data_IF_763784072878
#
_entry.id   IF_763784072878
#
_cell.length_a   1.000
_cell.length_b   1.000
_cell.length_c   1.000
_cell.angle_alpha   90.00
_cell.angle_beta   90.00
_cell.angle_gamma   90.00
#
_symmetry.space_group_name_H-M   'P 1'
#
loop_
_entity.id
_entity.type
_entity.pdbx_description
1 polymer ?
#
# COMPACT_ATOMS: atom_id res chain seq x y z
N UNK A 1 18.95 -3.08 -21.52
CA UNK A 1 20.19 -2.01 -21.56
C UNK A 1 19.73 -1.19 -23.19
N UNK A 2 19.05 -0.71 -23.63
CA UNK A 2 19.13 -0.29 -24.82
C UNK A 2 20.11 0.68 -24.99
N UNK A 3 20.75 0.22 -26.04
CA UNK A 3 22.04 1.16 -26.82
C UNK A 3 21.83 2.31 -26.94
N UNK A 4 22.91 3.01 -26.43
CA UNK A 4 23.01 4.93 -26.17
C UNK A 4 22.71 5.43 -27.72
N UNK A 5 23.15 4.18 -28.80
CA UNK A 5 22.92 4.69 -30.04
C UNK A 5 21.37 5.14 -30.38
N UNK A 6 20.47 4.95 -29.80
CA UNK A 6 19.15 4.90 -30.10
C UNK A 6 18.50 5.67 -29.53
N UNK A 7 19.12 6.55 -28.79
CA UNK A 7 18.55 7.58 -27.13
C UNK A 7 18.69 9.23 -28.21
N UNK A 8 20.57 9.23 -28.85
CA UNK A 8 20.90 10.39 -29.49
C UNK A 8 19.98 11.02 -30.65
N UNK A 9 19.70 9.33 -31.66
CA UNK A 9 18.99 9.46 -32.82
C UNK A 9 17.75 10.06 -32.42
N UNK A 10 17.07 9.21 -31.39
CA UNK A 10 15.57 9.87 -30.91
C UNK A 10 15.52 11.43 -30.38
N UNK A 11 16.73 11.79 -29.95
CA UNK A 11 17.01 13.19 -29.50
C UNK A 11 17.03 14.14 -30.45
N UNK A 12 18.04 13.90 -31.31
CA UNK A 12 18.18 14.71 -32.70
C UNK A 12 16.49 14.93 -33.46
N UNK A 13 16.01 13.75 -33.62
CA UNK A 13 14.52 13.88 -34.20
C UNK A 13 13.59 14.33 -33.35
N UNK A 14 13.51 14.32 -32.22
CA UNK A 14 12.89 15.55 -31.34
C UNK A 14 12.55 17.25 -31.36
N UNK A 15 14.62 17.20 -31.81
CA UNK A 15 15.16 18.96 -32.01
C UNK A 15 14.71 19.39 -33.36
N UNK A 16 14.21 18.32 -34.04
CA UNK A 16 14.22 18.38 -35.86
C UNK A 16 12.77 18.44 -36.33
N UNK A 17 12.00 17.90 -35.17
CA UNK A 17 10.02 18.25 -35.46
C UNK A 17 9.53 19.63 -35.12
N UNK A 18 8.41 19.87 -36.15
CA UNK A 18 8.82 20.89 -36.11
C UNK A 18 6.48 21.32 -36.20
N UNK A 19 5.86 20.13 -36.07
CA UNK A 19 4.60 19.92 -35.76
C UNK A 19 4.21 18.87 -35.34
N UNK A 20 3.33 19.26 -34.30
CA UNK A 20 2.29 18.42 -32.89
C UNK A 20 2.20 16.48 -33.57
N UNK A 21 2.04 16.24 -34.97
CA UNK A 21 1.36 15.01 -35.18
C UNK A 21 2.84 14.45 -35.64
N UNK A 22 3.61 14.87 -36.15
CA UNK A 22 5.55 13.62 -36.07
C UNK A 22 5.79 13.55 -34.88
N UNK A 23 5.62 14.80 -33.90
CA UNK A 23 5.75 14.11 -32.40
C UNK A 23 5.04 13.16 -31.99
N UNK A 24 4.04 13.09 -31.89
CA UNK A 24 2.83 12.27 -31.78
C UNK A 24 3.02 10.74 -32.27
N UNK A 25 3.43 11.05 -33.63
CA UNK A 25 4.04 9.54 -34.50
C UNK A 25 5.06 8.90 -33.65
N UNK A 26 5.78 9.61 -32.93
CA UNK A 26 7.13 9.17 -32.85
C UNK A 26 7.08 8.62 -31.23
N UNK A 27 5.96 9.07 -30.26
CA UNK A 27 5.39 9.01 -29.03
C UNK A 27 4.53 7.39 -29.48
N UNK A 28 3.94 7.12 -29.76
CA UNK A 28 2.98 6.36 -30.12
C UNK A 28 3.64 4.57 -30.56
N UNK A 29 5.10 5.29 -31.80
CA UNK A 29 6.60 4.12 -31.74
C UNK A 29 7.22 3.38 -30.13
N UNK A 30 7.10 4.59 -29.76
CA UNK A 30 8.32 4.27 -28.39
C UNK A 30 7.56 3.72 -26.99
N UNK A 31 5.90 4.07 -26.93
CA UNK A 31 5.59 4.29 -25.61
C UNK A 31 3.76 3.10 -26.31
N UNK A 32 3.94 2.25 -27.13
CA UNK A 32 3.07 1.44 -27.54
C UNK A 32 2.59 0.73 -25.99
N UNK A 33 2.86 0.39 -25.04
CA UNK A 33 2.37 -0.74 -24.61
C UNK A 33 1.86 0.37 -23.03
N UNK A 34 1.77 1.75 -22.77
CA UNK A 34 1.43 2.54 -21.96
C UNK A 34 -0.25 2.98 -22.20
N UNK A 35 -1.43 2.72 -21.74
CA UNK A 35 -2.42 2.19 -21.44
C UNK A 35 -2.71 3.92 -21.54
N UNK A 36 -2.10 4.31 -20.32
CA UNK A 36 -2.25 5.58 -20.37
C UNK A 36 -1.55 7.08 -21.31
N UNK A 37 -1.04 6.59 -22.33
CA UNK A 37 -0.64 7.67 -23.24
C UNK A 37 -1.50 7.27 -24.13
N UNK A 38 -2.02 6.11 -24.94
CA UNK A 38 -3.35 5.79 -25.62
C UNK A 38 -3.94 6.62 -24.72
N UNK A 39 -4.93 6.75 -23.84
CA UNK A 39 -5.83 7.21 -23.35
C UNK A 39 -5.89 8.95 -23.43
N UNK A 40 -4.61 9.13 -22.85
CA UNK A 40 -4.18 11.28 -23.21
C UNK A 40 -4.51 11.42 -24.94
N UNK A 41 -3.97 10.56 -26.08
CA UNK A 41 -4.21 10.68 -27.36
C UNK A 41 -5.34 10.65 -27.90
N UNK A 42 -6.15 10.01 -27.15
CA UNK A 42 -8.22 9.75 -27.44
C UNK A 42 -8.40 10.68 -27.29
N UNK A 43 -8.47 11.43 -26.07
CA UNK A 43 -8.97 12.55 -25.48
C UNK A 43 -8.33 13.70 -25.90
N UNK A 44 -7.23 13.79 -26.40
CA UNK A 44 -6.54 15.17 -27.59
C UNK A 44 -7.14 14.95 -28.30
N UNK A 45 -7.56 13.95 -28.88
CA UNK A 45 -8.31 13.86 -30.54
C UNK A 45 -9.70 14.05 -30.76
N UNK A 46 -10.38 13.82 -29.77
CA UNK A 46 -11.83 14.41 -29.54
C UNK A 46 -11.93 15.31 -29.11
N UNK A 47 -10.59 16.10 -28.27
CA UNK A 47 -11.09 17.45 -28.06
C UNK A 47 -10.62 18.79 -29.25
N UNK A 48 -10.03 18.25 -30.29
CA UNK A 48 -9.68 18.70 -31.34
C UNK A 48 -11.05 18.06 -32.66
N UNK A 49 -11.56 17.01 -32.46
CA UNK A 49 -12.83 16.60 -33.41
C UNK A 49 -14.23 17.10 -32.84
N UNK A 50 -14.41 17.33 -31.71
CA UNK A 50 -15.95 17.20 -31.20
C UNK A 50 -15.80 18.57 -30.10
N UNK A 51 -15.00 18.97 -29.64
CA UNK A 51 -14.49 19.75 -28.23
C UNK A 51 -14.54 19.54 -27.16
N UNK A 52 -13.71 20.16 -26.31
CA UNK A 52 -13.61 19.93 -24.78
C UNK A 52 -14.95 18.91 -24.08
N UNK A 53 -15.81 19.41 -24.26
CA UNK A 53 -17.20 18.98 -23.70
C UNK A 53 -17.17 17.28 -24.45
N UNK A 54 -16.55 16.80 -25.44
CA UNK A 54 -16.71 15.21 -25.14
C UNK A 54 -15.61 14.44 -25.01
N UNK A 55 -14.21 15.20 -25.29
CA UNK A 55 -13.43 14.31 -24.11
C UNK A 55 -13.56 14.74 -22.68
N UNK A 56 -14.39 15.79 -21.93
CA UNK A 56 -14.61 15.66 -20.60
C UNK A 56 -15.56 14.37 -20.31
N UNK A 57 -15.93 14.09 -21.24
CA UNK A 57 -17.21 12.79 -21.00
C UNK A 57 -16.52 11.89 -21.51
N UNK A 58 -15.87 11.01 -22.22
CA UNK A 58 -14.98 10.14 -22.47
C UNK A 58 -14.07 10.23 -20.87
N UNK A 59 -13.27 11.37 -20.52
CA UNK A 59 -12.51 11.28 -19.14
C UNK A 59 -13.45 10.22 -18.07
N UNK A 60 -14.71 11.12 -18.14
CA UNK A 60 -15.53 10.80 -16.84
C UNK A 60 -15.87 9.38 -16.93
N UNK A 61 -16.21 9.00 -18.06
CA UNK A 61 -16.73 7.46 -18.34
C UNK A 61 -15.62 6.50 -18.27
N UNK A 62 -14.44 6.72 -18.47
CA UNK A 62 -13.46 6.02 -18.35
C UNK A 62 -12.94 5.69 -16.51
N UNK A 63 -13.06 7.33 -15.72
CA UNK A 63 -12.82 6.84 -14.47
C UNK A 63 -14.16 6.08 -13.37
N UNK A 64 -15.30 6.38 -14.12
CA UNK A 64 -16.53 5.54 -13.70
C UNK A 64 -16.40 4.07 -13.79
N UNK A 65 -15.28 3.44 -15.22
CA UNK A 65 -14.96 1.87 -15.26
C UNK A 65 -14.05 1.85 -14.11
N UNK A 66 -13.16 2.22 -14.29
CA UNK A 66 -11.99 2.61 -13.35
C UNK A 66 -12.63 1.99 -11.56
N UNK A 67 -12.84 3.13 -10.99
CA UNK A 67 -13.67 3.15 -10.06
C UNK A 67 -14.43 1.73 -9.62
N UNK A 68 -15.72 1.49 -11.39
CA UNK A 68 -16.06 -0.07 -11.21
C UNK A 68 -15.16 -1.33 -11.23
N UNK A 69 -14.39 -1.23 -11.93
CA UNK A 69 -13.39 -2.23 -11.71
C UNK A 69 -12.69 -2.65 -10.43
N UNK A 70 -12.11 -1.56 -9.87
CA UNK A 70 -11.57 -1.67 -8.56
C UNK A 70 -12.64 -1.88 -7.10
N UNK A 71 -13.84 -1.73 -7.45
CA UNK A 71 -15.17 -2.31 -6.51
C UNK A 71 -14.92 -3.82 -6.77
N UNK A 72 -15.16 -4.17 -8.29
CA UNK A 72 -15.16 -5.74 -8.55
C UNK A 72 -14.20 -6.80 -7.92
N UNK A 73 -12.76 -5.91 -8.08
CA UNK A 73 -11.47 -6.34 -7.67
C UNK A 73 -11.99 -6.77 -5.80
N UNK A 74 -12.06 -5.69 -5.66
CA UNK A 74 -12.74 -5.52 -3.96
C UNK A 74 -13.48 -6.64 -3.53
N UNK A 75 -14.60 -6.83 -3.84
CA UNK A 75 -15.48 -7.78 -4.00
C UNK A 75 -15.08 -9.31 -4.10
N UNK A 76 -14.37 -9.23 -4.81
CA UNK A 76 -13.64 -10.78 -5.22
C UNK A 76 -12.69 -11.01 -4.01
N UNK A 77 -11.82 -9.67 -4.25
CA UNK A 77 -10.81 -10.14 -2.94
C UNK A 77 -11.10 -10.12 -1.19
N UNK A 78 -12.36 -9.44 -1.03
CA UNK A 78 -12.87 -9.63 -0.12
C UNK A 78 -13.73 -11.31 0.21
N UNK A 79 -14.21 -11.80 -0.72
CA UNK A 79 -14.43 -13.28 -0.77
C UNK A 79 -13.23 -13.94 -0.72
N UNK A 80 -12.02 -13.72 -1.13
CA UNK A 80 -11.33 -14.85 -0.74
C UNK A 80 -10.86 -14.35 0.62
N UNK A 81 -10.70 -12.92 1.40
CA UNK A 81 -10.06 -13.46 2.52
C UNK A 81 -10.92 -13.77 3.54
N UNK A 82 -12.49 -13.09 3.20
CA UNK A 82 -13.07 -13.66 4.29
C UNK A 82 -13.46 -15.58 4.67
N UNK A 83 -13.55 -15.94 3.31
CA UNK A 83 -12.68 -17.53 3.48
C UNK A 83 -11.91 -18.25 4.22
N UNK A 84 -11.17 -17.27 3.77
CA UNK A 84 -9.67 -17.55 4.90
C UNK A 84 -9.32 -17.38 6.20
N UNK A 85 -10.30 -16.36 7.03
CA UNK A 85 -10.46 -15.78 8.24
C UNK A 85 -11.41 -16.88 8.99
N UNK A 86 -12.93 -17.53 8.31
CA UNK A 86 -13.45 -18.65 8.49
C UNK A 86 -12.89 -19.30 8.76
N UNK A 87 -12.15 -20.06 7.49
CA UNK A 87 -10.79 -21.56 7.95
C UNK A 87 -10.06 -21.51 8.80
N UNK A 88 -9.48 -20.24 9.08
CA UNK A 88 -8.97 -20.03 10.30
C UNK A 88 -9.34 -19.86 11.79
N UNK A 89 -10.88 -19.21 11.96
CA UNK A 89 -11.83 -19.28 13.03
C UNK A 89 -12.31 -20.66 13.18
N UNK A 90 -13.05 -21.90 11.86
CA UNK A 90 -12.64 -22.98 12.35
C UNK A 90 -12.06 -24.00 12.56
N UNK A 91 -10.93 -23.74 12.88
CA UNK A 91 -10.06 -24.30 13.31
C UNK A 91 -9.71 -24.77 14.45
N UNK A 92 -9.73 -26.19 15.05
CA UNK A 92 -10.39 -26.30 16.57
C UNK A 92 -9.11 -26.06 17.62
N UNK A 93 -7.66 -26.61 16.89
CA UNK A 93 -6.29 -26.73 17.67
C UNK A 93 -5.66 -25.42 17.09
N UNK A 94 -5.42 -25.30 18.61
CA UNK A 94 -4.54 -23.80 18.41
C UNK A 94 -3.47 -23.87 17.59
N UNK A 95 -2.23 -24.79 18.01
CA UNK A 95 -1.32 -24.57 17.31
C UNK A 95 -1.15 -25.07 15.73
N UNK A 96 -2.61 -25.40 15.32
CA UNK A 96 -2.92 -25.29 13.71
C UNK A 96 -3.19 -23.92 13.54
N UNK A 97 -4.32 -23.53 14.38
CA UNK A 97 -4.40 -21.77 13.90
C UNK A 97 -3.14 -21.01 13.39
N UNK A 98 -2.40 -21.72 14.40
CA UNK A 98 -1.21 -20.44 14.73
C UNK A 98 -0.38 -20.44 13.19
N UNK A 99 0.19 -21.69 12.71
CA UNK A 99 0.53 -22.25 11.74
C UNK A 99 -0.40 -21.58 10.65
N UNK A 100 -1.64 -22.18 10.33
CA UNK A 100 -2.66 -20.84 9.35
C UNK A 100 -1.94 -19.42 9.36
N UNK A 101 -1.79 -18.64 10.55
CA UNK A 101 -1.70 -17.49 10.61
C UNK A 101 -0.15 -16.80 9.88
N UNK A 102 0.82 -17.82 10.16
CA UNK A 102 2.02 -17.94 9.52
C UNK A 102 2.37 -18.27 7.89
N UNK A 103 1.29 -19.71 7.35
CA UNK A 103 1.39 -20.01 6.08
C UNK A 103 0.54 -18.76 4.89
N UNK A 104 -0.30 -18.24 5.56
CA UNK A 104 -1.28 -17.20 4.87
C UNK A 104 -1.17 -16.33 5.62
N UNK A 105 0.22 -14.87 6.10
CA UNK A 105 0.34 -14.03 6.26
C UNK A 105 0.25 -12.79 5.54
N UNK A 106 -0.08 -13.20 4.21
CA UNK A 106 -0.58 -11.81 2.98
C UNK A 106 -1.78 -11.93 3.48
N UNK A 107 -2.22 -12.76 3.76
CA UNK A 107 -4.32 -12.65 3.41
C UNK A 107 -4.76 -12.55 4.96
N UNK A 108 -4.01 -12.81 5.74
CA UNK A 108 -4.81 -13.02 7.48
C UNK A 108 -4.38 -11.74 7.75
N UNK A 109 -2.83 -11.57 7.92
CA UNK A 109 -2.12 -10.38 8.21
C UNK A 109 -2.75 -9.19 7.71
N UNK A 110 -4.02 -8.57 7.85
CA UNK A 110 -4.62 -7.37 6.88
C UNK A 110 -5.59 -7.06 7.75
N UNK A 111 -5.18 -5.62 7.61
CA UNK A 111 -6.29 -4.58 8.32
C UNK A 111 -8.10 -4.98 8.23
N UNK A 112 -7.65 -5.42 6.90
CA UNK A 112 -9.37 -6.21 6.82
C UNK A 112 -10.07 -7.18 7.00
N UNK A 113 -9.13 -8.30 7.13
CA UNK A 113 -8.47 -9.92 8.06
C UNK A 113 -9.20 -9.40 9.57
N UNK A 114 -8.57 -8.57 10.15
CA UNK A 114 -9.32 -8.06 11.55
C UNK A 114 -10.47 -7.26 11.70
N UNK A 115 -11.17 -6.69 10.51
CA UNK A 115 -12.16 -5.92 10.80
C UNK A 115 -13.20 -7.37 10.87
N UNK A 116 -12.90 -8.30 9.23
CA UNK A 116 -14.06 -9.63 9.94
C UNK A 116 -13.47 -10.23 11.00
N UNK A 117 -12.55 -10.14 12.10
CA UNK A 117 -12.78 -11.27 13.24
C UNK A 117 -13.54 -10.63 14.02
N UNK A 118 -13.02 -8.76 14.34
CA UNK A 118 -13.55 -7.96 15.16
C UNK A 118 -15.15 -8.47 15.16
N UNK A 119 -16.13 -8.44 13.95
CA UNK A 119 -16.99 -8.50 14.04
C UNK A 119 -18.14 -9.91 14.24
N UNK A 120 -17.23 -10.76 13.83
CA UNK A 120 -17.59 -11.97 14.51
C UNK A 120 -17.51 -12.49 15.92
N UNK A 121 -15.96 -11.45 16.49
CA UNK A 121 -16.50 -11.38 18.04
C UNK A 121 -17.87 -10.60 18.43
N UNK A 122 -17.89 -9.51 18.25
CA UNK A 122 -18.98 -9.16 18.56
C UNK A 122 -20.42 -9.57 18.38
N UNK A 123 -20.37 -10.12 17.08
CA UNK A 123 -21.54 -10.65 17.20
C UNK A 123 -21.77 -12.17 17.98
N UNK A 124 -20.67 -12.78 18.19
CA UNK A 124 -20.66 -14.00 19.53
C UNK A 124 -20.80 -13.90 20.71
N UNK A 125 -20.74 -12.07 20.76
CA UNK A 125 -21.02 -12.02 21.98
C UNK A 125 -22.45 -11.51 22.63
N UNK A 126 -23.10 -11.59 21.09
CA UNK A 126 -24.33 -11.55 21.36
C UNK A 126 -25.24 -13.20 21.42
N UNK A 127 -24.46 -14.10 21.32
CA UNK A 127 -25.20 -15.46 21.46
C UNK A 127 -25.04 -16.06 22.64
N UNK A 128 -25.74 -17.16 22.90
CA UNK A 128 -25.70 -17.66 24.27
C UNK A 128 -24.64 -19.34 24.23
N UNK A 129 -23.48 -18.58 23.14
CA UNK A 129 -22.56 -19.72 22.87
C UNK A 129 -21.22 -19.52 23.57
N UNK A 130 -20.60 -19.35 24.67
CA UNK A 130 -19.55 -19.14 25.86
C UNK A 130 -18.33 -19.88 25.40
N UNK A 131 -18.64 -21.22 24.69
CA UNK A 131 -17.29 -21.69 23.85
C UNK A 131 -16.83 -20.92 22.76
N UNK A 132 -17.56 -20.87 21.77
CA UNK A 132 -17.73 -20.11 20.64
C UNK A 132 -17.12 -18.80 20.54
N UNK A 133 -17.70 -17.69 21.65
CA UNK A 133 -16.72 -16.64 21.96
C UNK A 133 -15.58 -16.94 22.50
N UNK A 134 -15.26 -17.56 23.33
CA UNK A 134 -14.11 -17.68 24.18
C UNK A 134 -12.65 -17.95 22.81
N UNK A 135 -13.65 -19.08 21.80
CA UNK A 135 -12.57 -19.17 20.65
C UNK A 135 -12.18 -18.25 20.05
N UNK A 136 -13.54 -17.26 19.78
CA UNK A 136 -13.46 -16.33 18.78
C UNK A 136 -12.43 -15.00 19.21
N UNK A 137 -12.39 -14.76 20.72
CA UNK A 137 -11.46 -14.01 21.53
C UNK A 137 -10.14 -14.54 21.64
N UNK A 138 -10.34 -15.89 21.73
CA UNK A 138 -8.87 -16.19 21.45
C UNK A 138 -7.86 -16.16 20.30
N UNK A 139 -8.65 -16.30 19.10
CA UNK A 139 -8.43 -16.29 17.65
C UNK A 139 -7.54 -14.53 17.71
N UNK A 140 -8.85 -13.99 17.82
CA UNK A 140 -8.59 -12.54 17.57
C UNK A 140 -7.08 -11.98 18.71
N UNK A 141 -6.88 -12.74 19.75
CA UNK A 141 -5.88 -12.41 20.56
C UNK A 141 -4.41 -13.04 19.53
N UNK A 142 -4.34 -14.34 19.17
CA UNK A 142 -3.69 -14.48 18.51
C UNK A 142 -3.20 -13.68 17.18
N UNK A 143 -4.00 -13.14 16.45
CA UNK A 143 -4.01 -12.47 15.69
C UNK A 143 -3.22 -11.02 15.49
N UNK A 144 -3.78 -10.68 17.05
CA UNK A 144 -2.97 -9.20 17.19
C UNK A 144 -1.33 -9.66 17.75
N UNK A 145 -1.29 -10.93 18.29
CA UNK A 145 -0.02 -10.64 18.79
C UNK A 145 1.08 -11.00 17.30
N UNK A 146 0.56 -12.05 16.33
CA UNK A 146 1.05 -11.94 15.03
C UNK A 146 1.12 -10.45 14.30
N UNK A 147 0.39 -10.09 14.63
CA UNK A 147 0.62 -8.58 13.70
C UNK A 147 1.57 -8.01 14.23
N UNK A 148 1.62 -7.81 16.04
CA UNK A 148 2.43 -7.11 16.51
C UNK A 148 3.78 -7.59 16.73
N UNK A 149 4.41 -8.68 16.06
CA UNK A 149 5.23 -9.28 15.59
C UNK A 149 5.56 -9.11 14.51
N UNK A 150 4.99 -8.99 13.59
CA UNK A 150 5.09 -8.85 12.41
C UNK A 150 4.82 -7.17 11.64
N UNK A 151 4.65 -6.20 12.58
CA UNK A 151 4.93 -4.67 12.56
C UNK A 151 5.84 -4.67 13.40
N UNK A 152 6.19 -5.06 14.52
CA UNK A 152 7.47 -4.68 15.94
C UNK A 152 8.75 -5.24 15.13
N UNK A 153 8.69 -6.26 13.73
CA UNK A 153 10.03 -6.73 13.49
C UNK A 153 11.29 -5.55 14.10
N UNK A 154 12.38 -6.30 13.96
CA UNK A 154 13.68 -5.87 14.06
C UNK A 154 14.25 -4.36 12.99
N UNK A 155 13.49 -3.71 13.20
CA UNK A 155 13.89 -2.08 13.50
C UNK A 155 14.69 -2.18 14.54
N UNK A 156 16.36 -2.42 14.38
CA UNK A 156 17.32 -2.29 15.24
C UNK A 156 17.11 -0.79 15.33
N UNK A 157 17.04 0.14 16.41
CA UNK A 157 17.60 0.82 16.92
C UNK A 157 18.78 0.13 17.92
N UNK A 158 19.61 -0.01 16.71
CA UNK A 158 20.65 0.28 17.63
C UNK A 158 20.74 1.31 18.14
N UNK A 159 20.56 1.51 19.48
CA UNK A 159 20.86 2.48 20.12
C UNK A 159 21.97 2.55 20.04
N UNK A 160 23.10 3.22 19.54
CA UNK A 160 23.95 3.83 19.16
C UNK A 160 24.23 4.27 20.60
N UNK A 161 25.44 3.80 21.64
CA UNK A 161 25.27 4.21 22.36
C UNK A 161 25.72 5.62 22.60
N UNK A 162 25.22 6.66 22.58
CA UNK A 162 25.92 7.97 22.83
C UNK A 162 26.73 8.02 23.14
N UNK A 163 27.76 8.32 22.41
CA UNK A 163 29.34 8.63 23.05
C UNK A 163 29.33 10.00 23.77
N UNK A 164 29.51 10.10 25.20
CA UNK A 164 29.32 10.90 26.10
C UNK A 164 30.57 12.00 25.52
N UNK A 165 29.66 13.02 24.87
CA UNK A 165 30.25 14.20 24.41
C UNK A 165 31.19 15.07 25.58
N UNK A 166 32.60 14.69 25.38
CA UNK A 166 33.58 15.03 26.87
C UNK A 166 33.39 16.50 26.59
N UNK A 167 32.65 17.06 26.13
CA UNK A 167 32.86 18.91 26.16
C UNK A 167 31.70 19.56 26.87
N UNK A 168 30.47 18.34 27.89
CA UNK A 168 29.40 19.03 28.61
C UNK A 168 30.06 18.60 30.27
N UNK A 169 30.97 18.20 30.58
CA UNK A 169 31.82 17.91 31.94
C UNK A 169 32.55 19.26 32.17
N UNK A 170 32.92 20.34 31.24
CA UNK A 170 34.34 21.49 31.49
C UNK A 170 33.20 22.48 32.05
N UNK A 171 32.05 22.73 31.87
CA UNK A 171 31.50 24.19 31.78
C UNK A 171 30.80 24.29 33.36
N UNK A 172 30.27 23.30 34.51
CA UNK A 172 30.08 22.80 35.43
C UNK A 172 31.05 23.45 36.89
N UNK A 173 31.99 23.85 36.56
CA UNK A 173 33.13 23.81 37.61
C UNK A 173 33.73 25.47 38.42
N UNK A 174 33.47 26.26 37.48
CA UNK A 174 33.64 27.93 37.46
C UNK A 174 32.53 28.59 37.55
N UNK A 175 31.21 28.02 38.59
CA UNK A 175 30.22 29.41 38.66
C UNK A 175 29.71 28.78 40.50
N UNK A 176 30.98 28.28 41.01
CA UNK A 176 31.00 28.47 42.82
C UNK A 176 32.30 29.19 43.21
N UNK A 177 32.83 30.27 43.08
CA UNK A 177 33.31 30.99 43.98
C UNK A 177 33.49 32.16 43.67
N UNK A 178 32.70 33.21 44.41
CA UNK A 178 32.10 34.52 43.85
C UNK A 178 31.71 34.91 44.88
N UNK A 179 31.61 35.04 46.20
CA UNK A 179 30.42 35.78 47.21
C UNK A 179 30.68 35.10 48.71
N UNK A 180 31.83 35.74 49.41
CA UNK A 180 31.74 36.38 50.52
C UNK A 180 32.40 37.30 50.78
N UNK A 181 31.91 38.27 51.60
CA UNK A 181 32.30 39.50 52.24
C UNK A 181 33.46 40.02 52.92
#
# INVERSE_FOLDING_TARGET
MPPTADLDALLEALRSMRNAAELNALLLQTDAADDKVQLHHNLLAACRAEGVDAAYTQLHAEMANAVRLASERSAVQENSIFQRVLAFLLTEEEDAARAMLVQEASHLLTVEARQHLSRFAEAAAGQDNAANRTRIERRLALWDEAWRARAGGPHHHVAEPRQPDPEICAIRTWRRNGRRK
#
